data_IF_361986224439
#
_entry.id   IF_361986224439
#
_cell.length_a   1.000
_cell.length_b   1.000
_cell.length_c   1.000
_cell.angle_alpha   90.00
_cell.angle_beta   90.00
_cell.angle_gamma   90.00
#
_symmetry.space_group_name_H-M   'P 1'
#
loop_
_entity.id
_entity.type
_entity.pdbx_description
1 polymer ?
#
# COMPACT_ATOMS: atom_id res chain seq x y z
N UNK A 1 -0.77 -20.13 4.12
CA UNK A 1 -1.10 -19.57 2.80
C UNK A 1 -0.11 -18.48 2.99
N UNK A 2 0.27 -17.56 3.82
CA UNK A 2 1.41 -16.36 4.03
C UNK A 2 2.80 -16.30 3.34
N UNK A 3 3.26 -17.62 4.10
CA UNK A 3 4.68 -17.59 4.00
C UNK A 3 4.84 -18.19 2.35
N UNK A 4 3.97 -18.29 1.57
CA UNK A 4 4.11 -18.51 0.05
C UNK A 4 4.43 -17.00 -0.77
N UNK A 5 3.52 -16.40 -0.13
CA UNK A 5 3.44 -14.95 -0.45
C UNK A 5 4.76 -14.12 0.12
N UNK A 6 5.33 -14.55 1.00
CA UNK A 6 6.66 -14.07 1.22
C UNK A 6 7.48 -14.52 1.19
N UNK A 7 7.89 -15.25 0.31
CA UNK A 7 8.49 -16.18 -0.62
C UNK A 7 8.57 -15.71 -1.70
N UNK A 8 6.78 -15.52 -2.28
CA UNK A 8 6.68 -14.69 -3.53
C UNK A 8 7.38 -13.29 -3.87
N UNK A 9 7.37 -12.50 -2.41
CA UNK A 9 7.34 -10.91 -2.38
C UNK A 9 9.47 -11.21 -2.75
N UNK A 10 9.52 -11.94 -1.79
CA UNK A 10 10.90 -12.25 -1.91
C UNK A 10 11.88 -12.17 -3.80
N UNK A 11 10.87 -12.97 -4.07
CA UNK A 11 11.04 -13.47 -5.72
C UNK A 11 11.20 -12.09 -6.71
N UNK A 12 9.68 -11.49 -6.56
CA UNK A 12 9.67 -10.29 -7.32
C UNK A 12 10.34 -9.56 -7.16
N UNK A 13 11.07 -8.87 -5.64
CA UNK A 13 11.98 -7.95 -5.06
C UNK A 13 13.61 -8.19 -6.21
N UNK A 14 13.90 -9.53 -5.97
CA UNK A 14 15.17 -10.80 -6.60
C UNK A 14 14.83 -10.17 -8.26
N UNK A 15 13.81 -10.30 -8.84
CA UNK A 15 13.16 -10.05 -9.83
C UNK A 15 13.68 -8.47 -10.36
N UNK A 16 12.95 -7.26 -9.59
CA UNK A 16 12.96 -5.82 -9.86
C UNK A 16 14.35 -5.40 -9.49
N UNK A 17 15.08 -5.92 -8.92
CA UNK A 17 16.52 -5.31 -8.69
C UNK A 17 17.38 -6.01 -9.71
N UNK A 18 17.35 -7.10 -10.34
CA UNK A 18 17.86 -7.58 -11.53
C UNK A 18 17.69 -6.95 -12.41
N UNK A 19 16.20 -6.55 -12.75
CA UNK A 19 15.92 -5.30 -14.11
C UNK A 19 16.37 -4.29 -13.47
N UNK A 20 17.12 -3.62 -12.33
CA UNK A 20 17.86 -2.46 -12.32
C UNK A 20 16.48 -1.33 -11.61
N UNK A 21 15.57 -1.70 -10.48
CA UNK A 21 14.82 -1.32 -10.28
C UNK A 21 15.15 -0.99 -9.10
N UNK A 22 15.16 0.43 -8.27
CA UNK A 22 15.42 1.37 -7.27
C UNK A 22 14.72 1.28 -6.03
N UNK A 23 13.67 1.04 -6.56
CA UNK A 23 12.10 0.42 -5.59
C UNK A 23 11.30 -0.31 -5.97
N UNK A 24 10.86 -0.89 -5.36
CA UNK A 24 9.65 -1.86 -5.60
C UNK A 24 8.48 -1.67 -4.13
N UNK A 25 6.97 -1.20 -5.07
CA UNK A 25 5.76 -0.89 -4.41
C UNK A 25 4.62 -1.86 -4.51
N UNK A 26 4.85 -2.92 -3.69
CA UNK A 26 3.13 -3.92 -3.27
C UNK A 26 2.33 -3.74 -3.26
N UNK A 27 0.94 -4.50 -3.52
CA UNK A 27 0.10 -4.11 -3.56
C UNK A 27 -0.79 -3.88 -1.78
N UNK A 28 -1.68 -3.33 -1.70
CA UNK A 28 -2.18 -3.40 -0.40
C UNK A 28 -2.45 -4.58 0.05
N UNK A 29 -2.39 -4.92 1.53
CA UNK A 29 -1.65 -6.45 2.43
C UNK A 29 -1.56 -7.47 1.71
N UNK A 30 -0.61 -7.42 0.38
CA UNK A 30 0.20 -8.27 -0.33
C UNK A 30 0.18 -9.71 0.83
N UNK A 31 0.94 -9.71 1.56
CA UNK A 31 1.21 -10.31 2.44
C UNK A 31 -0.05 -11.19 3.23
N UNK A 32 -0.60 -12.15 2.96
CA UNK A 32 -1.97 -12.93 3.38
C UNK A 32 -3.11 -12.44 2.69
N UNK A 33 -3.17 -11.14 1.81
CA UNK A 33 -4.47 -11.12 0.52
C UNK A 33 -5.12 -10.07 0.88
N UNK A 34 -5.88 -9.62 0.26
CA UNK A 34 -6.70 -8.89 0.85
C UNK A 34 -8.04 -9.62 1.13
N UNK A 35 -8.82 -9.74 2.60
CA UNK A 35 -10.05 -10.22 3.15
C UNK A 35 -11.20 -9.69 2.47
N UNK A 36 -11.66 -10.18 0.93
CA UNK A 36 -12.25 -9.82 0.64
C UNK A 36 -13.34 -10.52 1.01
N UNK A 37 -13.38 -11.35 1.73
CA UNK A 37 -15.07 -12.13 2.42
C UNK A 37 -15.70 -11.13 3.06
N UNK A 38 -14.92 -9.55 3.84
CA UNK A 38 -15.93 -8.69 4.12
C UNK A 38 -16.69 -8.05 3.51
N UNK A 39 -16.76 -8.14 2.42
CA UNK A 39 -17.58 -7.48 1.54
C UNK A 39 -18.78 -8.33 0.86
N UNK A 40 -18.69 -9.84 1.81
CA UNK A 40 -19.51 -11.09 0.76
C UNK A 40 -19.97 -11.63 2.07
N UNK A 41 -19.82 -11.98 3.00
CA UNK A 41 -19.75 -12.62 4.32
C UNK A 41 -21.26 -12.26 4.86
N UNK A 42 -22.36 -12.81 4.91
CA UNK A 42 -22.91 -11.98 5.72
C UNK A 42 -22.86 -12.08 7.24
N UNK A 43 -23.15 -10.93 8.52
CA UNK A 43 -22.85 -10.74 9.19
C UNK A 43 -23.58 -12.21 10.38
N UNK A 44 -24.43 -12.53 9.94
CA UNK A 44 -25.08 -13.78 10.69
C UNK A 44 -24.38 -14.50 10.61
N UNK A 45 -23.58 -15.24 9.49
CA UNK A 45 -22.66 -16.05 9.70
C UNK A 45 -21.53 -16.45 10.29
N UNK A 46 -21.79 -15.71 12.02
CA UNK A 46 -20.79 -15.83 12.99
C UNK A 46 -19.33 -16.74 12.87
N UNK A 47 -20.01 -17.75 12.73
CA UNK A 47 -19.22 -19.25 12.63
C UNK A 47 -18.18 -19.36 10.83
N UNK A 48 -18.52 -18.88 10.13
CA UNK A 48 -17.51 -18.01 9.40
C UNK A 48 -17.05 -17.22 9.30
N UNK A 49 -17.46 -16.10 9.66
CA UNK A 49 -16.42 -15.08 10.20
C UNK A 49 -15.49 -14.94 11.47
N UNK A 50 -15.58 -16.13 12.00
CA UNK A 50 -14.86 -16.27 12.65
C UNK A 50 -13.52 -17.14 12.94
N UNK A 51 -13.90 -17.95 11.78
CA UNK A 51 -12.69 -19.16 11.39
C UNK A 51 -11.84 -18.24 9.98
N UNK A 52 -12.96 -17.46 9.23
CA UNK A 52 -11.80 -16.13 8.65
C UNK A 52 -10.62 -15.42 9.18
N UNK A 53 -11.33 -14.93 10.48
CA UNK A 53 -10.47 -14.10 10.88
C UNK A 53 -9.42 -14.57 11.91
N UNK A 54 -10.00 -15.82 12.56
CA UNK A 54 -8.71 -16.20 13.28
C UNK A 54 -7.14 -16.75 11.98
N UNK A 55 -7.60 -17.36 10.39
CA UNK A 55 -6.70 -17.44 9.72
C UNK A 55 -6.12 -16.44 9.64
N UNK A 56 -6.71 -15.03 9.00
CA UNK A 56 -5.96 -13.99 8.82
C UNK A 56 -5.08 -13.70 10.36
N UNK A 57 -5.34 -13.75 11.15
CA UNK A 57 -4.41 -13.59 12.91
C UNK A 57 -3.59 -14.32 12.40
N UNK A 58 -3.43 -15.59 12.56
CA UNK A 58 -2.39 -16.32 12.26
C UNK A 58 -1.30 -16.11 11.19
N UNK A 59 -2.04 -15.50 10.19
CA UNK A 59 -1.28 -15.20 8.88
C UNK A 59 -0.37 -14.24 9.10
N UNK A 60 -0.70 -12.81 10.30
CA UNK A 60 -0.39 -11.99 10.59
C UNK A 60 0.69 -11.96 10.63
N UNK A 61 1.89 -10.87 10.31
CA UNK A 61 3.46 -10.21 10.35
C UNK A 61 3.04 -9.61 12.19
N UNK A 62 3.91 -9.70 12.69
CA UNK A 62 4.50 -8.87 13.67
C UNK A 62 6.07 -7.99 13.36
N UNK A 63 6.07 -6.58 13.59
CA UNK A 63 7.44 -6.34 13.17
C UNK A 63 7.98 -5.58 14.39
N UNK A 64 9.52 -6.42 14.37
CA UNK A 64 10.16 -7.69 13.41
C UNK A 64 9.46 -9.11 13.72
N UNK A 65 9.46 -10.12 12.88
CA UNK A 65 10.16 -11.34 12.99
C UNK A 65 10.64 -11.86 11.91
N UNK A 66 10.35 -13.44 11.90
CA UNK A 66 10.85 -13.80 10.58
C UNK A 66 10.23 -13.82 9.56
N UNK A 67 9.29 -13.50 9.21
CA UNK A 67 8.97 -12.69 7.47
C UNK A 67 9.29 -11.94 7.56
N UNK A 68 9.72 -10.60 8.23
CA UNK A 68 10.60 -9.65 7.92
C UNK A 68 11.75 -9.55 7.93
N UNK A 69 12.14 -10.39 8.63
CA UNK A 69 13.78 -10.85 8.43
C UNK A 69 13.88 -11.35 6.69
N UNK A 70 13.54 -11.95 6.16
CA UNK A 70 13.38 -12.64 4.95
C UNK A 70 13.17 -11.33 4.22
N UNK A 71 12.06 -10.69 4.03
CA UNK A 71 12.03 -9.39 3.36
C UNK A 71 13.10 -8.51 3.46
N UNK A 72 13.98 -8.32 4.58
CA UNK A 72 14.81 -7.55 4.52
C UNK A 72 16.24 -8.01 3.71
N UNK A 73 16.26 -9.24 4.31
CA UNK A 73 17.23 -9.59 3.73
C UNK A 73 16.91 -9.69 1.86
N UNK A 74 15.93 -10.44 1.49
CA UNK A 74 15.83 -10.08 -0.34
C UNK A 74 15.98 -8.64 -0.27
N UNK A 75 15.68 -7.53 -0.17
CA UNK A 75 15.93 -6.09 -0.18
C UNK A 75 17.27 -5.83 -0.08
N UNK A 76 18.13 -6.37 0.92
CA UNK A 76 19.41 -6.29 1.09
C UNK A 76 20.26 -7.25 -0.47
N UNK A 77 20.28 -8.17 -0.35
CA UNK A 77 20.41 -8.90 -1.01
C UNK A 77 20.12 -8.62 -2.88
N UNK A 78 19.32 -7.78 -3.34
CA UNK A 78 19.09 -7.19 -4.76
C UNK A 78 19.31 -5.59 -4.46
N UNK A 79 19.75 -4.83 -3.31
CA UNK A 79 19.76 -3.57 -3.74
C UNK A 79 18.73 -2.49 -3.59
N UNK A 80 17.42 -2.50 -3.05
CA UNK A 80 16.13 -2.48 -3.64
C UNK A 80 15.33 -2.35 -2.37
N UNK A 81 14.82 -0.43 -3.05
CA UNK A 81 13.82 -0.30 -1.40
C UNK A 81 12.76 -1.21 -1.65
N UNK A 82 11.75 -0.99 -0.35
CA UNK A 82 10.47 -2.05 -0.87
C UNK A 82 9.62 -1.09 0.00
N UNK A 83 8.56 -1.37 -0.30
CA UNK A 83 7.25 -0.55 0.21
C UNK A 83 6.02 -1.74 -0.26
N UNK A 84 5.93 -2.33 1.35
CA UNK A 84 4.94 -3.58 1.42
C UNK A 84 3.68 -3.58 1.72
N UNK A 85 2.38 -4.10 1.30
CA UNK A 85 1.56 -3.59 2.41
C UNK A 85 0.93 -5.41 3.31
N UNK A 86 0.62 -5.53 4.25
CA UNK A 86 0.63 -6.81 5.04
C UNK A 86 -0.40 -6.76 6.18
N UNK A 87 -0.97 -7.49 6.67
CA UNK A 87 -1.43 -7.79 8.12
C UNK A 87 -0.76 -7.63 8.39
N UNK A 88 -0.56 -6.23 9.63
CA UNK A 88 0.20 -6.18 10.49
C UNK A 88 -0.43 -6.63 11.98
N UNK A 89 0.38 -7.43 12.84
CA UNK A 89 -0.73 -8.17 14.46
C UNK A 89 0.05 -7.48 15.25
N UNK A 90 -1.01 -7.13 16.06
CA UNK A 90 -0.76 -5.61 17.50
C UNK A 90 0.14 -6.64 18.40
N UNK A 91 1.25 -6.83 18.56
CA UNK A 91 1.76 -6.96 19.70
C UNK A 91 1.85 -6.88 20.80
N UNK A 92 1.64 -5.32 21.17
CA UNK A 92 1.71 -3.93 22.21
C UNK A 92 0.53 -4.69 23.23
N UNK A 93 -0.51 -5.16 22.53
CA UNK A 93 -1.35 -5.43 23.71
C UNK A 93 -2.14 -6.74 23.44
N UNK A 94 -2.92 -7.21 22.41
CA UNK A 94 -3.90 -8.84 23.21
C UNK A 94 -3.37 -9.89 22.01
N UNK A 95 -2.31 -9.52 21.08
CA UNK A 95 -1.98 -10.16 20.22
C UNK A 95 -2.97 -10.92 19.34
N UNK A 96 -4.29 -10.27 19.02
CA UNK A 96 -5.26 -10.51 18.13
C UNK A 96 -5.97 -9.73 17.31
N UNK A 97 -5.68 -7.85 17.51
CA UNK A 97 -5.97 -7.04 16.81
C UNK A 97 -4.65 -6.96 15.91
N UNK A 98 -5.74 -6.73 14.35
CA UNK A 98 -4.88 -6.25 13.09
C UNK A 98 -4.92 -5.32 12.52
N UNK A 99 -3.48 -4.49 11.74
CA UNK A 99 -3.70 -3.70 11.39
C UNK A 99 -3.31 -3.69 9.82
N UNK A 100 -4.16 -2.97 8.59
CA UNK A 100 -3.78 -3.04 7.85
C UNK A 100 -2.60 -1.93 7.69
N UNK A 101 -1.11 -2.12 7.05
CA UNK A 101 -0.03 -1.34 6.86
C UNK A 101 0.96 -1.92 6.39
N UNK A 102 1.50 -0.45 6.19
CA UNK A 102 2.76 -0.80 5.07
C UNK A 102 3.97 -0.73 6.01
N UNK A 103 5.06 -1.95 5.29
CA UNK A 103 6.32 -1.87 5.67
C UNK A 103 7.06 -1.04 4.97
N UNK A 104 8.34 -0.48 5.53
CA UNK A 104 9.32 0.42 4.32
C UNK A 104 11.01 -0.43 4.63
N UNK A 105 11.13 -1.11 4.20
CA UNK A 105 12.64 -1.41 3.85
C UNK A 105 13.16 -0.64 2.95
N UNK A 106 14.94 -0.29 3.51
CA UNK A 106 15.72 0.18 2.83
C UNK A 106 16.58 -0.71 1.72
N UNK A 107 17.20 -0.43 1.01
CA UNK A 107 18.54 -0.99 -0.45
C UNK A 107 19.13 -1.94 1.20
N UNK A 108 19.99 -1.28 2.54
CA UNK A 108 20.84 -2.36 2.73
C UNK A 108 19.50 -3.43 4.52
N UNK A 109 18.52 -3.54 3.77
CA UNK A 109 17.21 -4.38 4.36
C UNK A 109 17.23 -3.65 6.02
N UNK A 110 17.22 -2.70 6.13
CA UNK A 110 17.07 -2.07 7.25
C UNK A 110 15.63 -2.05 7.16
N UNK A 111 14.78 -1.68 8.13
CA UNK A 111 13.29 -1.56 8.66
C UNK A 111 12.73 -0.06 9.00
N UNK A 112 12.83 1.12 7.97
CA UNK A 112 12.47 2.49 8.53
C UNK A 112 11.38 2.58 8.91
N UNK A 113 10.32 1.69 8.98
CA UNK A 113 9.19 1.97 9.81
C UNK A 113 7.84 1.18 9.16
N UNK A 114 6.90 1.78 9.68
CA UNK A 114 5.45 0.65 9.25
C UNK A 114 4.57 2.46 8.95
N UNK A 115 3.56 2.14 8.13
CA UNK A 115 2.28 2.94 8.04
C UNK A 115 0.87 1.98 8.41
N UNK A 116 0.32 2.47 9.63
CA UNK A 116 -0.72 1.68 9.57
C UNK A 116 -1.90 2.38 9.49
N UNK A 117 -3.01 2.01 8.37
CA UNK A 117 -4.28 2.94 7.79
C UNK A 117 -4.74 3.46 8.93
N UNK A 118 -5.08 4.93 8.58
CA UNK A 118 -5.84 5.69 9.61
C UNK A 118 -6.98 5.11 9.82
N UNK A 119 -7.96 4.65 8.58
CA UNK A 119 -9.37 4.72 9.00
C UNK A 119 -9.89 3.22 7.95
N UNK A 120 -10.10 1.99 7.92
CA UNK A 120 -9.93 1.02 7.74
C UNK A 120 -11.56 1.64 6.77
N UNK A 121 -11.85 0.96 5.70
CA UNK A 121 -12.93 1.24 4.44
C UNK A 121 -14.16 0.60 4.70
N UNK A 122 -15.47 0.78 5.35
CA UNK A 122 -16.55 0.32 5.09
C UNK A 122 -16.39 -1.21 5.95
N UNK A 123 -16.47 -2.25 5.27
CA UNK A 123 -16.56 -3.86 5.67
C UNK A 123 -14.77 -4.31 6.38
N UNK A 124 -13.79 -3.64 6.20
CA UNK A 124 -12.50 -3.43 6.25
C UNK A 124 -13.06 -2.94 8.17
N UNK A 125 -13.48 -2.43 8.61
CA UNK A 125 -13.42 -1.82 10.31
C UNK A 125 -13.89 -3.29 10.74
N UNK A 126 -14.29 -4.85 10.41
CA UNK A 126 -14.81 -5.97 10.93
C UNK A 126 -13.18 -6.88 11.52
N UNK A 127 -12.20 -6.11 10.41
CA UNK A 127 -11.14 -6.79 10.41
C UNK A 127 -9.73 -6.07 10.94
N UNK A 128 -9.79 -4.90 10.97
CA UNK A 128 -8.66 -3.78 11.30
C UNK A 128 -8.76 -2.78 12.02
N UNK A 129 -7.81 -2.55 12.92
CA UNK A 129 -8.28 -1.33 13.69
C UNK A 129 -7.91 -0.40 12.95
N UNK A 130 -7.72 0.98 13.33
CA UNK A 130 -7.30 2.47 13.56
C UNK A 130 -6.29 2.71 13.44
N UNK A 131 -4.71 3.25 12.66
CA UNK A 131 -3.69 3.53 12.56
C UNK A 131 -3.99 5.04 13.33
N UNK A 132 -2.78 5.72 14.07
CA UNK A 132 -2.70 6.96 14.29
C UNK A 132 -1.98 7.88 13.04
N UNK A 133 -1.77 9.12 13.84
CA UNK A 133 -1.16 10.06 12.68
C UNK A 133 0.42 9.91 13.17
N UNK A 134 1.17 8.83 14.31
CA UNK A 134 2.72 9.22 14.13
C UNK A 134 2.84 8.91 12.96
N UNK A 135 2.60 7.67 12.04
CA UNK A 135 3.26 6.81 11.24
C UNK A 135 2.76 8.15 9.75
N UNK A 136 2.43 9.29 10.01
CA UNK A 136 2.41 9.75 8.76
C UNK A 136 3.76 10.97 8.29
N UNK A 137 4.23 10.20 8.16
CA UNK A 137 6.24 10.60 7.52
C UNK A 137 6.41 10.18 6.07
N UNK A 138 7.61 10.77 5.87
CA UNK A 138 8.34 9.97 4.38
C UNK A 138 9.80 9.75 4.88
N UNK A 139 10.05 8.79 4.26
CA UNK A 139 11.46 8.08 4.85
C UNK A 139 12.78 8.45 3.93
N UNK A 140 14.22 9.14 4.16
CA UNK A 140 14.76 9.19 3.42
C UNK A 140 15.27 8.01 2.73
N UNK A 141 15.79 7.65 1.11
CA UNK A 141 16.26 6.46 0.64
C UNK A 141 17.24 6.69 -0.07
N UNK A 142 18.02 5.34 -1.02
CA UNK A 142 18.49 5.86 -1.74
C UNK A 142 18.00 6.09 -3.22
N UNK A 143 16.56 5.72 -3.34
CA UNK A 143 15.36 5.66 -4.33
C UNK A 143 14.44 7.07 -3.97
N UNK A 144 15.22 8.30 -3.37
CA UNK A 144 14.36 9.63 -2.92
C UNK A 144 13.62 9.46 -1.47
N UNK A 145 12.66 10.29 -1.78
CA UNK A 145 11.98 10.97 -0.08
C UNK A 145 10.62 9.90 -0.46
N UNK A 146 10.75 8.60 0.16
CA UNK A 146 9.19 8.06 -0.22
C UNK A 146 8.07 8.19 1.11
N UNK A 147 6.94 8.20 0.68
CA UNK A 147 5.89 8.10 1.75
C UNK A 147 4.77 7.25 1.54
N UNK A 148 4.09 6.81 2.04
CA UNK A 148 2.91 5.92 1.75
C UNK A 148 1.51 6.26 2.62
N UNK A 149 0.16 5.65 1.68
CA UNK A 149 -1.06 6.09 1.95
C UNK A 149 -1.65 4.73 1.24
N UNK A 150 -2.53 4.03 2.14
CA UNK A 150 -3.31 2.89 1.84
C UNK A 150 -4.42 3.20 1.37
N UNK A 151 -4.78 2.76 0.30
CA UNK A 151 -6.18 3.24 -0.76
C UNK A 151 -7.15 4.47 -0.52
N UNK A 152 -7.63 4.51 -0.05
CA UNK A 152 -9.09 5.54 0.25
C UNK A 152 -8.53 6.48 1.89
N UNK A 153 -7.51 6.25 2.13
CA UNK A 153 -6.43 7.46 2.77
C UNK A 153 -6.07 8.28 2.04
N UNK A 154 -6.24 7.97 0.62
CA UNK A 154 -5.69 8.86 -0.05
C UNK A 154 -6.89 10.08 -0.70
N UNK A 155 -7.62 9.64 -0.44
CA UNK A 155 -8.70 10.54 -0.40
C UNK A 155 -9.60 11.73 0.79
N UNK A 156 -8.47 11.57 1.73
CA UNK A 156 -8.35 12.28 3.00
C UNK A 156 -7.37 13.61 2.55
N UNK A 157 -7.67 14.75 2.22
CA UNK A 157 -7.20 16.31 1.89
C UNK A 157 -5.87 16.17 3.11
N UNK A 158 -6.30 15.87 4.77
CA UNK A 158 -5.36 16.33 5.21
C UNK A 158 -3.80 15.08 5.50
N UNK A 159 -4.49 14.25 5.61
CA UNK A 159 -3.28 12.76 5.57
C UNK A 159 -2.43 13.21 4.22
N UNK A 160 -3.18 13.52 2.75
CA UNK A 160 -1.64 13.99 1.84
C UNK A 160 -1.68 15.13 2.48
N UNK A 161 -1.83 15.86 3.01
CA UNK A 161 -0.83 17.38 3.33
C UNK A 161 0.09 17.37 4.12
N UNK A 162 -0.39 15.99 5.28
CA UNK A 162 0.59 15.57 5.93
C UNK A 162 2.00 15.11 5.46
N UNK A 163 1.66 13.90 4.32
CA UNK A 163 2.66 13.74 3.46
C UNK A 163 3.88 14.90 2.76
N UNK A 164 2.74 15.55 2.42
CA UNK A 164 3.83 17.04 0.76
C UNK A 164 4.31 17.26 2.38
N UNK A 165 4.15 17.68 3.43
CA UNK A 165 4.30 19.29 4.42
C UNK A 165 6.30 17.96 4.75
N UNK A 166 5.84 17.03 4.77
CA UNK A 166 7.06 15.74 5.28
C UNK A 166 7.99 15.82 3.88
N UNK A 167 8.21 16.38 2.86
CA UNK A 167 8.66 16.92 1.71
C UNK A 167 8.80 15.34 0.22
N UNK A 168 7.83 15.01 0.66
CA UNK A 168 7.84 13.65 0.29
C UNK A 168 8.08 13.78 -1.83
N UNK A 169 8.96 13.00 -2.53
CA UNK A 169 8.83 13.21 -4.00
C UNK A 169 8.52 11.63 -4.52
N UNK A 170 7.91 10.86 -3.49
CA UNK A 170 7.10 9.51 -4.29
C UNK A 170 6.41 9.07 -3.37
N UNK A 171 5.13 8.85 -3.31
CA UNK A 171 3.75 8.25 -3.19
C UNK A 171 3.75 6.82 -3.22
N UNK A 172 4.16 5.81 -2.21
CA UNK A 172 3.28 4.31 -2.84
C UNK A 172 1.54 4.57 -2.29
N UNK A 173 1.22 4.29 -3.02
CA UNK A 173 -0.19 4.36 -2.77
C UNK A 173 -1.03 3.01 -3.38
N UNK A 174 -0.80 1.77 -2.12
CA UNK A 174 -1.22 0.62 -2.72
C UNK A 174 -2.78 0.81 -2.22
N UNK A 175 -3.39 -0.27 -3.29
CA UNK A 175 -5.01 -0.45 -3.09
C UNK A 175 -5.58 -1.35 -3.25
N UNK A 176 -6.42 -1.73 -3.24
CA UNK A 176 -7.96 -3.02 -3.28
C UNK A 176 -8.83 -2.27 -4.36
N UNK A 177 -8.60 -0.55 -4.31
CA UNK A 177 -9.66 -0.27 -5.40
C UNK A 177 -9.50 0.09 -7.08
N UNK A 178 -10.18 -1.08 -7.75
CA UNK A 178 -10.13 -0.75 -9.09
C UNK A 178 -11.04 -0.06 -9.62
N UNK A 179 -11.52 1.04 -9.49
CA UNK A 179 -12.43 1.78 -10.31
C UNK A 179 -11.60 2.51 -11.04
N UNK A 180 -12.20 3.22 -11.86
CA UNK A 180 -11.28 3.70 -13.15
C UNK A 180 -11.53 5.71 -12.38
N UNK A 181 -12.24 5.73 -11.39
CA UNK A 181 -12.31 7.01 -10.43
C UNK A 181 -10.41 7.09 -9.76
N UNK A 182 -10.17 5.96 -9.18
CA UNK A 182 -9.22 5.56 -8.22
C UNK A 182 -7.93 6.29 -9.20
N UNK A 183 -7.78 5.59 -10.47
CA UNK A 183 -6.66 5.88 -11.15
C UNK A 183 -6.54 7.58 -11.41
N UNK A 184 -7.85 8.30 -11.57
CA UNK A 184 -7.92 9.65 -12.27
C UNK A 184 -7.65 10.34 -10.68
N UNK A 185 -8.33 9.87 -9.41
CA UNK A 185 -7.99 10.97 -8.27
C UNK A 185 -6.26 10.41 -7.90
N UNK A 186 -5.40 9.50 -8.35
CA UNK A 186 -4.02 8.88 -8.19
C UNK A 186 -3.02 10.13 -9.11
N UNK A 187 -3.80 10.52 -10.73
CA UNK A 187 -3.46 11.77 -10.86
C UNK A 187 -3.89 12.84 -10.46
N UNK A 188 -4.67 13.44 -9.70
CA UNK A 188 -4.62 14.48 -9.30
C UNK A 188 -3.40 14.35 -8.32
N UNK A 189 -4.03 13.65 -6.99
CA UNK A 189 -2.83 13.40 -5.84
C UNK A 189 -1.10 13.95 -6.72
N UNK A 190 -0.72 12.93 -7.74
CA UNK A 190 0.44 13.12 -8.55
C UNK A 190 0.24 14.40 -8.89
N UNK A 191 -0.31 15.88 -9.32
CA UNK A 191 -0.21 16.41 -9.50
C UNK A 191 -0.49 17.62 -8.32
N UNK A 192 -1.48 17.67 -7.53
CA UNK A 192 -1.48 18.50 -6.22
C UNK A 192 -0.20 18.60 -5.49
N UNK A 193 0.38 17.41 -5.30
CA UNK A 193 1.72 16.86 -4.63
C UNK A 193 2.89 17.25 -5.13
N UNK A 194 2.93 18.19 -6.28
CA UNK A 194 4.02 17.85 -7.65
C UNK A 194 5.03 16.70 -7.18
N UNK A 195 4.72 15.25 -6.90
CA UNK A 195 5.48 14.11 -6.88
C UNK A 195 4.94 12.83 -7.64
N UNK A 196 6.04 11.94 -7.54
CA UNK A 196 5.82 10.85 -8.25
C UNK A 196 4.55 9.51 -7.24
N UNK A 197 3.46 9.12 -8.21
CA UNK A 197 2.84 8.23 -7.35
C UNK A 197 2.99 6.90 -8.31
N UNK A 198 3.18 5.54 -7.17
CA UNK A 198 3.45 4.24 -7.42
C UNK A 198 1.87 3.88 -6.58
N UNK A 199 0.76 3.43 -7.51
CA UNK A 199 -0.23 2.93 -7.20
C UNK A 199 0.03 0.90 -7.52
N UNK A 200 0.01 0.47 -6.69
CA UNK A 200 -0.40 -0.98 -6.94
C UNK A 200 -1.67 -1.40 -6.09
N UNK A 201 -1.90 -2.47 -7.01
CA UNK A 201 -3.57 -2.99 -7.16
C UNK A 201 -3.66 -4.45 -7.61
N UNK A 202 -3.40 -5.01 -6.40
CA UNK A 202 -3.81 -6.76 -6.44
C UNK A 202 -4.51 -7.09 -8.03
N UNK A 203 -4.04 -8.28 -8.66
CA UNK A 203 -5.00 -8.78 -9.46
C UNK A 203 -5.54 -10.22 -8.99
N UNK A 204 -6.73 -10.13 -9.05
CA UNK A 204 -7.00 -11.48 -8.06
C UNK A 204 -7.65 -12.45 -8.67
N UNK A 205 -7.80 -13.32 -9.31
CA UNK A 205 -8.58 -14.34 -10.12
C UNK A 205 -9.59 -15.08 -9.01
N UNK A 206 -10.79 -15.61 -9.64
CA UNK A 206 -11.40 -16.59 -8.62
C UNK A 206 -10.77 -18.33 -8.40
N UNK A 207 -10.06 -18.23 -9.44
CA UNK A 207 -9.30 -19.56 -9.30
C UNK A 207 -8.04 -19.48 -8.02
N UNK A 208 -8.01 -18.18 -8.43
CA UNK A 208 -6.74 -18.03 -7.29
C UNK A 208 -7.56 -18.18 -5.12
N UNK A 209 -8.68 -18.57 -5.24
CA UNK A 209 -8.96 -18.51 -3.95
C UNK A 209 -9.47 -19.88 -3.86
N UNK A 210 -9.12 -20.71 -2.63
CA UNK A 210 -9.14 -22.55 -2.77
C UNK A 210 -10.49 -22.92 -2.54
N UNK A 211 -10.92 -23.79 -3.33
CA UNK A 211 -11.89 -24.01 -2.76
C UNK A 211 -12.83 -24.97 -1.52
N UNK A 212 -12.26 -24.77 -0.34
CA UNK A 212 -12.28 -25.62 0.59
C UNK A 212 -13.30 -23.55 1.57
N UNK A 213 -12.51 -23.19 1.07
CA UNK A 213 -12.95 -21.20 1.45
C UNK A 213 -14.50 -21.59 1.17
N UNK A 214 -15.46 -21.58 1.53
CA UNK A 214 -17.35 -21.64 1.72
C UNK A 214 -17.64 -19.99 1.46
N UNK A 215 -16.84 -18.72 1.18
CA UNK A 215 -17.24 -17.73 0.83
C UNK A 215 -17.00 -17.68 -0.47
N UNK A 216 -16.48 -18.59 -1.16
CA UNK A 216 -15.78 -18.38 -2.88
C UNK A 216 -17.46 -18.76 -3.75
N UNK A 217 -17.91 -19.82 -3.13
CA UNK A 217 -19.76 -20.06 -3.38
C UNK A 217 -20.45 -18.68 -3.40
N UNK A 218 -20.07 -17.44 -2.90
CA UNK A 218 -20.90 -16.25 -2.58
C UNK A 218 -20.85 -15.44 -3.90
N UNK A 219 -20.18 -15.56 -4.57
CA UNK A 219 -19.23 -14.72 -5.89
C UNK A 219 -20.23 -15.22 -7.00
N UNK A 220 -20.37 -14.14 -8.15
CA UNK A 220 -21.16 -14.61 -8.86
C UNK A 220 -20.33 -15.91 -10.13
N UNK A 221 -20.56 -16.58 -10.11
CA UNK A 221 -20.52 -17.84 -10.82
C UNK A 221 -20.21 -17.74 -12.23
N UNK A 222 -20.25 -16.71 -12.98
CA UNK A 222 -19.23 -16.15 -14.03
C UNK A 222 -18.66 -15.10 -14.13
N UNK A 223 -18.03 -14.92 -12.73
CA UNK A 223 -16.99 -14.17 -12.33
C UNK A 223 -15.60 -14.61 -12.50
N UNK A 224 -14.80 -14.50 -13.90
CA UNK A 224 -13.28 -14.54 -13.33
C UNK A 224 -12.39 -13.91 -12.80
N UNK A 225 -12.58 -12.87 -12.32
CA UNK A 225 -11.77 -11.97 -11.61
C UNK A 225 -12.50 -11.07 -10.34
N UNK A 226 -12.07 -11.38 -9.41
CA UNK A 226 -12.03 -10.94 -8.27
C UNK A 226 -11.85 -9.21 -8.24
N UNK A 227 -10.68 -9.48 -8.56
CA UNK A 227 -9.92 -7.84 -8.60
C UNK A 227 -8.85 -7.96 -9.92
N UNK A 228 -9.26 -7.00 -10.94
CA UNK A 228 -8.72 -7.05 -12.28
C UNK A 228 -7.08 -6.47 -11.88
N UNK A 229 -7.26 -5.99 -10.99
CA UNK A 229 -5.66 -4.43 -11.02
C UNK A 229 -5.82 -3.52 -11.40
N UNK A 230 -5.40 -2.48 -11.46
CA UNK A 230 -5.10 -1.08 -12.21
C UNK A 230 -3.87 -0.43 -12.06
N UNK A 231 -2.77 -1.51 -11.56
CA UNK A 231 -1.15 -0.90 -11.07
C UNK A 231 -0.86 0.52 -11.72
N UNK A 232 -0.67 1.28 -11.44
CA UNK A 232 -0.19 2.52 -12.23
C UNK A 232 1.11 3.20 -11.41
N UNK A 233 1.71 3.56 -12.76
CA UNK A 233 3.01 5.03 -12.37
C UNK A 233 2.68 6.28 -12.75
N UNK A 234 2.97 7.29 -11.72
CA UNK A 234 2.26 8.76 -12.87
C UNK A 234 3.84 9.66 -11.97
N UNK A 235 3.68 10.61 -12.94
CA UNK A 235 4.60 11.77 -12.72
C UNK A 235 3.55 13.13 -11.91
N UNK A 236 4.61 13.55 -11.97
CA UNK A 236 4.01 14.93 -11.21
C UNK A 236 3.18 15.67 -12.05
N UNK A 237 3.34 15.69 -13.29
CA UNK A 237 1.97 16.71 -13.80
C UNK A 237 0.96 15.81 -13.74
N UNK A 238 0.71 14.71 -13.63
CA UNK A 238 -0.38 13.15 -13.88
C UNK A 238 -0.30 12.55 -15.47
N UNK A 239 0.89 12.34 -15.81
CA UNK A 239 1.22 11.64 -16.96
C UNK A 239 1.12 10.19 -16.14
N UNK A 240 0.12 9.42 -16.95
CA UNK A 240 0.89 7.83 -16.71
C UNK A 240 2.11 7.43 -17.08
N UNK A 241 3.02 7.26 -16.57
CA UNK A 241 4.39 6.54 -17.17
C UNK A 241 4.43 5.14 -17.53
N UNK A 242 3.60 4.47 -16.29
CA UNK A 242 3.45 2.61 -16.88
C UNK A 242 1.72 2.62 -16.28
N UNK A 243 1.32 1.32 -16.90
CA UNK A 243 -0.06 1.24 -16.71
C UNK A 243 -0.89 1.75 -17.31
N UNK A 244 -2.09 1.56 -17.01
CA UNK A 244 -2.71 0.70 -15.73
C UNK A 244 -2.81 -0.88 -16.42
N UNK A 245 -1.93 -1.66 -15.51
CA UNK A 245 -1.86 -3.29 -15.72
C UNK A 245 -3.27 -3.71 -15.52
N UNK A 246 -4.22 -4.37 -16.19
CA UNK A 246 -5.37 -4.60 -15.68
C UNK A 246 -5.56 -6.06 -16.50
N UNK A 247 -5.99 -7.04 -15.41
CA UNK A 247 -6.68 -8.42 -15.95
C UNK A 247 -5.31 -9.28 -16.09
N UNK A 248 -4.06 -9.02 -15.13
CA UNK A 248 -2.85 -9.61 -15.31
C UNK A 248 -2.41 -8.92 -14.51
N UNK A 249 -0.88 -10.40 -14.04
CA UNK A 249 -0.26 -10.51 -12.98
C UNK A 249 1.05 -9.91 -13.69
N UNK A 250 1.88 -8.68 -12.91
CA UNK A 250 3.23 -8.56 -13.90
C UNK A 250 3.88 -7.15 -12.93
N UNK A 251 5.27 -6.77 -13.38
CA UNK A 251 5.62 -5.54 -12.57
C UNK A 251 5.68 -4.74 -13.70
N UNK A 252 5.19 -3.75 -13.09
CA UNK A 252 5.60 -2.28 -13.94
C UNK A 252 6.62 -1.59 -13.72
N UNK A 253 7.27 -1.21 -14.75
CA UNK A 253 8.68 -0.58 -14.66
C UNK A 253 8.28 1.29 -15.18
N UNK A 254 9.48 2.14 -14.62
CA UNK A 254 9.44 3.57 -15.24
C UNK A 254 10.65 3.97 -14.56
N UNK A 255 11.27 4.71 -15.43
CA UNK A 255 12.13 5.45 -15.01
C UNK A 255 11.79 6.94 -14.20
N UNK A 256 12.19 7.40 -13.38
CA UNK A 256 11.67 8.60 -12.39
C UNK A 256 13.02 9.68 -12.49
N UNK A 257 12.71 10.88 -13.71
CA UNK A 257 13.66 11.70 -13.21
C UNK A 257 13.03 12.97 -12.13
N UNK A 258 13.44 12.84 -11.08
CA UNK A 258 13.43 14.30 -10.16
C UNK A 258 13.49 15.42 -10.26
N UNK A 259 13.99 15.96 -11.16
CA UNK A 259 13.62 17.27 -11.95
C UNK A 259 12.59 17.28 -12.39
N UNK A 260 11.12 16.74 -12.88
CA UNK A 260 10.12 16.82 -13.02
C UNK A 260 8.96 17.31 -11.74
N UNK A 261 9.53 16.72 -10.77
CA UNK A 261 9.23 17.84 -9.20
C UNK A 261 9.63 19.33 -9.10
N UNK A 262 10.63 19.28 -9.61
CA UNK A 262 11.04 21.04 -9.78
C UNK A 262 10.37 21.64 -10.30
N UNK A 263 9.94 20.92 -12.20
CA UNK A 263 9.12 21.86 -13.15
C UNK A 263 7.74 21.59 -12.37
N UNK A 264 7.29 20.73 -11.85
CA UNK A 264 5.39 20.51 -11.63
C UNK A 264 5.60 21.61 -10.30
N UNK A 265 6.50 21.88 -9.13
CA UNK A 265 5.93 22.72 -8.23
C UNK A 265 6.58 24.55 -8.64
N UNK A 266 7.22 24.69 -9.70
CA UNK A 266 7.37 26.00 -10.40
C UNK A 266 5.81 26.58 -10.39
N UNK A 267 4.84 25.89 -11.15
CA UNK A 267 3.40 26.44 -11.25
C UNK A 267 2.42 26.78 -10.38
N UNK A 268 3.00 25.28 -9.25
CA UNK A 268 1.91 25.01 -8.20
C UNK A 268 2.44 24.04 -6.84
N UNK A 269 3.07 24.79 -5.67
CA UNK A 269 3.35 24.28 -4.67
C UNK A 269 2.54 24.03 -3.66
N UNK A 270 1.72 23.46 -3.20
CA UNK A 270 0.75 23.08 -2.22
C UNK A 270 1.54 23.80 -0.65
N UNK A 271 2.97 23.49 -0.36
CA UNK A 271 2.87 23.45 0.30
C UNK A 271 4.32 24.82 0.44
N UNK A 272 4.52 25.47 -0.80
CA UNK A 272 5.35 26.21 -0.59
C UNK A 272 5.18 27.86 -0.95
N UNK A 273 4.47 28.14 -2.18
CA UNK A 273 3.96 29.53 -2.26
C UNK A 273 2.87 29.63 -2.43
N UNK A 274 1.53 28.31 -2.47
CA UNK A 274 0.61 28.25 -2.64
C UNK A 274 0.26 27.97 -0.94
N UNK A 275 0.93 27.52 0.05
CA UNK A 275 0.56 27.76 1.67
C UNK A 275 0.26 29.18 2.12
N UNK A 276 -0.81 29.03 3.10
CA UNK A 276 -1.06 29.98 3.44
C UNK A 276 -1.09 30.04 5.08
N UNK A 277 0.59 29.80 5.76
CA UNK A 277 0.20 29.17 7.38
C UNK A 277 -0.30 30.92 7.92
N UNK A 278 -0.40 32.05 7.29
CA UNK A 278 -1.26 32.95 7.63
C UNK A 278 -3.07 32.70 7.87
N UNK A 279 -3.85 31.84 7.03
CA UNK A 279 -4.96 31.62 7.25
C UNK A 279 -4.98 30.28 8.20
N UNK A 280 -4.51 29.21 7.96
CA UNK A 280 -4.21 27.70 8.37
C UNK A 280 -3.47 27.11 8.75
N UNK A 281 -4.28 26.80 10.25
CA UNK A 281 -2.94 26.45 10.78
C UNK A 281 -3.12 24.48 10.75
N UNK A 282 -2.14 24.19 10.53
CA UNK A 282 -2.25 22.62 10.51
C UNK A 282 -0.95 22.08 11.18
N UNK A 283 -1.84 20.79 11.84
CA UNK A 283 -0.46 19.97 12.94
C UNK A 283 -1.52 18.83 13.00
N UNK A 284 -0.45 17.82 12.57
CA UNK A 284 -0.51 15.95 12.87
C UNK A 284 -0.27 16.15 13.56
N UNK A 285 -1.36 14.95 14.97
CA UNK A 285 -1.28 14.60 16.21
C UNK A 285 -0.84 13.17 16.18
N UNK A 286 0.54 13.13 16.72
CA UNK A 286 1.19 11.68 17.05
C UNK A 286 0.73 11.43 18.69
N UNK A 287 -0.45 10.01 18.57
CA UNK A 287 -0.38 9.54 20.45
C UNK A 287 0.74 9.12 20.49
N UNK A 288 1.37 9.70 21.50
CA UNK A 288 2.29 8.87 22.11
C UNK A 288 2.35 7.48 23.25
#
# INVERSE_FOLDING_TARGET
MYKRQVDKACKVIAEAGKNGAELIVFPEVFVAGYPDWVWLVPNHKGAMLNELYRQLVESAISVPDQSTDQLCKAAKDSGVNVVIGMHERNTEKSNSSLFNSLLFIDAEGMILGTHRKLIPTGGERLVWSRGDGSSLTSYDTSAGKIAGLICWENFMPLARNAIYERGAQILAAPTWDKSPNWLQTMQHVAREGGLFVLSSCMALKMDDIPDQYEFKGLYPTDREWINVGNSCIIAPNGQILAGPLEAEEGILYADIDFHQILSAKRMFDVCGHYARPDVFKFKVKSIK
#
